data_IF_187444991880
#
_entry.id   IF_187444991880
#
_cell.length_a   1.000
_cell.length_b   1.000
_cell.length_c   1.000
_cell.angle_alpha   90.00
_cell.angle_beta   90.00
_cell.angle_gamma   90.00
#
_symmetry.space_group_name_H-M   'P 1'
#
loop_
_entity.id
_entity.type
_entity.pdbx_description
1 polymer ?
#
# COMPACT_ATOMS: atom_id res chain seq x y z
N UNK A 1 -6.16 -1.01 1.18
CA UNK A 1 -5.19 0.23 1.16
C UNK A 1 -6.41 1.39 0.37
N UNK A 2 -7.07 1.88 -0.53
CA UNK A 2 -7.82 2.47 -1.06
C UNK A 2 -8.66 2.88 -0.03
N UNK A 3 -9.50 2.32 0.90
CA UNK A 3 -10.45 2.23 1.62
C UNK A 3 -10.01 3.09 2.89
N UNK A 4 -9.01 2.94 3.21
CA UNK A 4 -8.09 3.40 4.27
C UNK A 4 -7.64 4.68 4.19
N UNK A 5 -7.18 5.15 2.33
CA UNK A 5 -7.19 6.39 2.24
C UNK A 5 -8.55 7.64 2.20
N UNK A 6 -9.82 6.65 1.49
CA UNK A 6 -10.57 7.38 1.96
C UNK A 6 -11.06 8.01 3.48
N UNK A 7 -11.28 7.32 4.25
CA UNK A 7 -11.40 6.91 5.41
C UNK A 7 -10.08 8.37 6.04
N UNK A 8 -8.96 8.54 6.11
CA UNK A 8 -7.99 9.40 6.35
C UNK A 8 -8.22 10.81 6.02
N UNK A 9 -8.27 10.87 4.65
CA UNK A 9 -8.10 12.41 3.60
C UNK A 9 -9.64 12.37 4.00
N UNK A 10 -10.66 11.39 3.78
CA UNK A 10 -11.92 12.05 3.72
C UNK A 10 -12.89 12.19 4.95
N UNK A 11 -12.56 11.74 6.47
CA UNK A 11 -13.41 11.26 6.97
C UNK A 11 -12.61 11.93 8.50
N UNK A 12 -11.00 11.63 8.30
CA UNK A 12 -10.31 11.95 9.65
C UNK A 12 -10.10 13.62 9.37
N UNK A 13 -9.45 14.02 8.22
CA UNK A 13 -8.76 15.75 7.93
C UNK A 13 -9.75 16.51 6.84
N UNK A 14 -10.93 15.43 6.40
CA UNK A 14 -11.59 16.10 5.84
C UNK A 14 -11.45 17.12 4.84
N UNK A 15 -9.85 16.92 4.06
CA UNK A 15 -9.66 17.51 2.84
C UNK A 15 -9.93 17.50 1.48
N UNK A 16 -11.22 16.11 1.36
CA UNK A 16 -11.95 16.29 0.38
C UNK A 16 -12.90 17.47 0.12
N UNK A 17 -13.30 17.68 1.05
CA UNK A 17 -14.00 19.66 0.96
C UNK A 17 -12.99 20.59 0.18
N UNK A 18 -11.94 20.53 0.25
CA UNK A 18 -11.27 21.65 -0.15
C UNK A 18 -10.49 21.06 -1.75
N UNK A 19 -11.11 20.00 -2.41
CA UNK A 19 -10.56 19.43 -4.06
C UNK A 19 -11.34 20.64 -4.77
N UNK A 20 -10.24 20.91 -5.83
CA UNK A 20 -10.92 21.87 -6.92
C UNK A 20 -11.22 21.23 -8.30
N UNK A 21 -11.22 19.70 -7.95
CA UNK A 21 -12.04 18.82 -8.96
C UNK A 21 -12.89 18.18 -8.72
N UNK A 22 -13.86 17.93 -9.30
CA UNK A 22 -15.30 17.16 -9.28
C UNK A 22 -14.88 15.94 -8.29
N UNK A 23 -15.74 15.41 -6.89
CA UNK A 23 -15.18 14.07 -6.25
C UNK A 23 -15.00 13.21 -6.94
N UNK A 24 -16.04 12.94 -7.87
CA UNK A 24 -16.22 11.31 -8.31
C UNK A 24 -15.10 11.17 -9.26
N UNK A 25 -14.42 12.26 -10.21
CA UNK A 25 -13.33 12.24 -10.70
C UNK A 25 -11.98 11.95 -9.98
N UNK A 26 -12.15 12.36 -8.78
CA UNK A 26 -11.08 12.62 -7.96
C UNK A 26 -10.62 11.03 -7.14
N UNK A 27 -11.59 10.79 -7.07
CA UNK A 27 -12.24 9.14 -6.51
C UNK A 27 -11.95 8.31 -7.39
N UNK A 28 -12.19 8.31 -8.79
CA UNK A 28 -12.05 7.12 -9.79
C UNK A 28 -10.36 7.40 -10.27
N UNK A 29 -9.51 8.07 -10.06
CA UNK A 29 -8.31 8.40 -10.38
C UNK A 29 -7.28 7.89 -9.24
N UNK A 30 -7.92 8.08 -8.10
CA UNK A 30 -6.79 7.52 -6.72
C UNK A 30 -7.22 6.38 -6.62
N UNK A 31 -8.64 5.93 -6.79
CA UNK A 31 -8.40 4.42 -7.23
C UNK A 31 -7.63 3.47 -8.07
N UNK A 32 -7.73 4.35 -9.21
CA UNK A 32 -6.43 3.69 -10.30
C UNK A 32 -5.25 3.52 -9.64
N UNK A 33 -5.10 4.60 -9.36
CA UNK A 33 -3.31 4.65 -8.56
C UNK A 33 -3.00 3.52 -7.63
N UNK A 34 -4.10 3.63 -6.68
CA UNK A 34 -4.42 2.33 -5.67
C UNK A 34 -4.24 0.95 -6.27
N UNK A 35 -4.74 1.00 -7.65
CA UNK A 35 -4.66 -0.48 -8.48
C UNK A 35 -3.33 -0.45 -9.06
N UNK A 36 -2.56 0.21 -9.25
CA UNK A 36 -1.21 0.40 -9.62
C UNK A 36 -0.31 -0.28 -8.58
N UNK A 37 -0.09 0.98 -7.10
CA UNK A 37 0.20 0.59 -6.00
C UNK A 37 0.34 -0.60 -6.02
N UNK A 38 -1.04 -1.26 -5.81
CA UNK A 38 -1.14 -2.69 -5.43
C UNK A 38 -1.05 -4.00 -6.50
N UNK A 39 -0.42 -3.43 -7.78
CA UNK A 39 0.33 -4.30 -8.70
C UNK A 39 1.82 -3.88 -8.50
N UNK A 40 2.75 -2.71 -8.34
CA UNK A 40 3.97 -2.75 -7.88
C UNK A 40 4.36 -3.16 -6.66
N UNK A 41 3.25 -3.22 -5.84
CA UNK A 41 3.98 -4.17 -3.95
C UNK A 41 3.72 -5.81 -4.56
N UNK A 42 3.04 -6.30 -5.01
CA UNK A 42 2.82 -7.36 -6.04
C UNK A 42 4.11 -8.08 -6.38
N UNK A 43 4.32 -7.33 -7.15
CA UNK A 43 5.47 -7.68 -8.50
C UNK A 43 6.69 -7.09 -7.63
N UNK A 44 6.73 -6.40 -6.12
CA UNK A 44 7.83 -5.90 -5.69
C UNK A 44 8.38 -7.30 -5.11
N UNK A 45 7.26 -7.86 -3.90
CA UNK A 45 7.32 -9.00 -3.06
C UNK A 45 7.97 -10.02 -4.22
N UNK A 46 7.14 -10.38 -4.96
CA UNK A 46 7.54 -11.65 -6.08
C UNK A 46 8.49 -11.47 -6.46
N UNK A 47 9.30 -10.53 -6.35
CA UNK A 47 10.79 -9.97 -7.20
C UNK A 47 11.46 -10.23 -6.18
N UNK A 48 11.11 -9.70 -4.64
CA UNK A 48 11.72 -9.98 -3.66
C UNK A 48 12.46 -11.58 -2.94
N UNK A 49 11.37 -12.23 -3.14
CA UNK A 49 11.05 -13.46 -2.85
C UNK A 49 12.37 -14.22 -3.88
N UNK A 50 12.30 -13.75 -5.13
CA UNK A 50 13.12 -15.11 -6.76
C UNK A 50 14.53 -14.58 -6.37
N UNK A 51 14.84 -13.17 -5.68
CA UNK A 51 16.55 -12.64 -5.67
C UNK A 51 16.43 -12.66 -3.94
N UNK A 52 15.94 -14.03 -3.30
CA UNK A 52 16.14 -14.20 -2.15
C UNK A 52 16.11 -13.12 -0.89
N UNK A 53 16.01 -12.01 -1.79
CA UNK A 53 15.57 -11.01 -0.26
C UNK A 53 14.76 -11.42 0.64
N UNK A 54 13.43 -11.84 0.08
CA UNK A 54 12.65 -12.22 1.18
C UNK A 54 12.15 -13.58 1.36
N UNK A 55 13.02 -14.29 2.73
CA UNK A 55 12.54 -15.51 2.77
C UNK A 55 11.03 -16.10 2.91
N UNK A 56 10.64 -16.79 2.42
CA UNK A 56 9.36 -17.61 2.61
C UNK A 56 9.10 -18.31 3.73
N UNK A 57 10.22 -19.12 4.73
CA UNK A 57 10.45 -19.48 5.69
C UNK A 57 10.28 -18.78 7.04
N UNK A 58 10.87 -17.58 7.08
CA UNK A 58 11.01 -16.75 8.24
C UNK A 58 10.59 -15.48 7.59
N UNK A 59 9.75 -14.57 8.98
CA UNK A 59 9.37 -12.98 8.33
C UNK A 59 8.59 -12.70 7.49
N UNK A 60 8.19 -13.52 6.70
CA UNK A 60 7.61 -12.90 5.15
C UNK A 60 6.93 -12.16 5.27
N UNK A 61 5.29 -12.52 6.34
CA UNK A 61 4.58 -11.00 6.30
C UNK A 61 5.12 -9.68 6.49
N UNK A 62 6.22 -10.42 7.68
CA UNK A 62 7.22 -8.48 7.86
C UNK A 62 7.41 -7.51 6.98
N UNK A 63 8.49 -8.77 6.47
CA UNK A 63 8.90 -8.06 5.61
C UNK A 63 8.41 -7.93 3.85
N UNK A 64 7.51 -8.47 3.42
CA UNK A 64 6.59 -8.33 2.72
C UNK A 64 6.14 -6.76 3.31
N UNK A 65 5.04 -6.47 4.39
CA UNK A 65 4.94 -5.22 5.10
C UNK A 65 5.70 -4.16 5.03
N UNK A 66 7.09 -4.35 5.38
CA UNK A 66 8.35 -3.36 5.42
C UNK A 66 8.96 -3.09 3.56
N UNK A 67 8.20 -3.94 3.34
CA UNK A 67 8.84 -3.48 1.43
C UNK A 67 7.17 -2.28 1.08
N UNK A 68 6.14 -2.71 1.51
CA UNK A 68 5.05 -1.83 1.31
C UNK A 68 5.13 -0.34 2.22
N UNK A 69 5.74 -0.45 3.02
CA UNK A 69 6.01 0.21 4.02
C UNK A 69 6.94 1.48 3.12
N UNK A 70 7.63 0.69 2.87
CA UNK A 70 9.16 1.60 1.71
C UNK A 70 8.81 2.13 0.67
N UNK A 71 7.85 1.33 -0.24
CA UNK A 71 6.44 2.41 -1.31
C UNK A 71 5.71 3.33 -1.11
N UNK A 72 5.51 3.10 0.27
CA UNK A 72 4.47 3.68 0.87
C UNK A 72 5.55 5.60 1.26
N UNK A 73 6.44 4.80 1.68
CA UNK A 73 7.48 6.10 1.67
C UNK A 73 8.16 6.55 0.77
N UNK A 74 8.11 6.03 -1.01
CA UNK A 74 8.65 6.66 -1.83
C UNK A 74 7.31 7.72 -2.54
N UNK A 75 6.19 6.86 -2.72
CA UNK A 75 5.02 7.40 -2.95
C UNK A 75 4.73 8.56 -2.47
N UNK A 76 4.67 8.72 -0.86
CA UNK A 76 4.88 10.21 -0.15
C UNK A 76 5.69 11.41 -0.99
N UNK A 77 6.84 10.48 -1.03
CA UNK A 77 8.09 11.54 -1.66
C UNK A 77 7.67 12.13 -2.84
N UNK A 78 6.79 10.88 -3.71
CA UNK A 78 6.95 12.13 -4.84
C UNK A 78 5.17 13.07 -4.70
N UNK A 79 4.83 12.35 -4.22
CA UNK A 79 3.08 13.43 -3.91
C UNK A 79 3.54 14.79 -3.27
N UNK A 80 5.08 15.04 -2.59
CA UNK A 80 4.82 16.22 -1.49
C UNK A 80 6.37 17.21 -2.79
N UNK A 81 6.99 16.52 -3.30
CA UNK A 81 7.60 16.58 -4.44
C UNK A 81 6.78 17.47 -5.32
N UNK A 82 5.51 17.09 -5.91
CA UNK A 82 4.60 17.48 -6.72
C UNK A 82 3.94 18.99 -6.00
N UNK A 83 4.10 19.17 -4.83
CA UNK A 83 3.28 20.05 -4.30
C UNK A 83 1.98 19.60 -4.36
N UNK A 84 1.38 18.22 -3.73
CA UNK A 84 -0.03 17.82 -3.59
C UNK A 84 -0.28 17.97 -2.30
N UNK A 85 0.12 18.60 -1.25
CA UNK A 85 0.04 18.19 0.03
C UNK A 85 -0.89 19.21 0.43
N UNK A 86 -2.05 18.82 1.19
CA UNK A 86 -3.55 19.30 1.72
C UNK A 86 -3.55 19.84 2.68
N UNK A 87 -2.54 19.74 3.83
CA UNK A 87 -2.22 20.15 4.99
C UNK A 87 -1.58 21.46 5.29
N UNK A 88 -1.70 22.07 6.02
CA UNK A 88 -0.88 23.51 6.91
C UNK A 88 0.71 22.68 6.37
N UNK A 89 1.51 23.69 6.22
CA UNK A 89 2.88 23.70 6.30
C UNK A 89 3.72 23.11 7.72
N UNK A 90 3.01 23.00 8.86
CA UNK A 90 3.91 22.50 9.77
C UNK A 90 3.98 21.01 9.65
N UNK A 91 5.28 20.78 10.20
CA UNK A 91 6.04 20.17 9.87
C UNK A 91 5.43 18.83 11.01
N UNK A 92 4.32 18.33 12.03
CA UNK A 92 3.68 17.50 12.25
C UNK A 92 2.60 16.97 11.21
N UNK A 93 2.11 17.55 10.05
CA UNK A 93 1.36 17.18 9.43
C UNK A 93 1.68 16.51 8.71
N UNK A 94 3.25 16.96 7.96
CA UNK A 94 4.24 16.02 7.40
C UNK A 94 4.26 15.01 7.64
N UNK A 95 5.12 14.62 8.63
CA UNK A 95 4.79 13.54 9.73
C UNK A 95 4.38 12.51 9.94
N UNK A 96 2.59 13.12 9.75
CA UNK A 96 1.97 12.39 10.48
C UNK A 96 1.05 11.74 8.60
N UNK A 97 1.34 12.16 7.75
CA UNK A 97 0.96 12.11 6.70
C UNK A 97 2.21 10.81 6.31
N UNK A 98 3.50 11.16 6.17
CA UNK A 98 4.64 9.83 5.84
C UNK A 98 4.13 8.80 6.53
N UNK A 99 3.67 8.63 7.96
CA UNK A 99 4.15 7.64 8.66
C UNK A 99 2.43 6.48 8.09
N UNK A 100 1.31 7.41 7.71
CA UNK A 100 0.36 6.76 7.23
C UNK A 100 0.53 6.14 6.14
N UNK A 101 1.23 6.79 5.26
CA UNK A 101 1.72 6.17 4.01
C UNK A 101 2.25 5.38 4.50
N UNK A 102 3.25 5.29 4.81
CA UNK A 102 4.05 4.09 5.07
C UNK A 102 2.87 3.20 5.75
N UNK A 103 1.95 3.19 6.50
CA UNK A 103 1.67 2.53 7.19
C UNK A 103 -0.05 1.67 6.14
N UNK A 104 -0.50 2.62 5.49
CA UNK A 104 -1.08 1.89 4.68
C UNK A 104 -0.67 1.36 3.21
N UNK A 105 0.55 1.70 2.46
CA UNK A 105 0.91 0.45 1.87
C UNK A 105 2.04 -0.94 2.10
N UNK A 106 2.13 -0.65 3.69
CA UNK A 106 2.84 -1.60 4.65
C UNK A 106 1.82 -2.83 4.60
N UNK A 107 0.22 -2.54 5.12
CA UNK A 107 -0.82 -2.90 5.27
C UNK A 107 -1.34 -3.50 3.57
N UNK A 108 -1.17 -2.56 2.85
CA UNK A 108 -1.14 -3.66 0.95
C UNK A 108 0.02 -4.90 1.08
N UNK A 109 0.88 -4.63 1.61
CA UNK A 109 2.43 -5.74 1.13
C UNK A 109 1.96 -6.69 2.52
N UNK A 110 1.44 -6.49 3.74
CA UNK A 110 0.90 -7.54 4.17
C UNK A 110 -0.12 -8.37 3.30
N UNK A 111 -0.85 -7.78 3.02
CA UNK A 111 -2.26 -8.28 2.32
C UNK A 111 -1.95 -9.44 1.02
N UNK A 112 -1.06 -8.82 0.54
CA UNK A 112 -0.10 -9.44 -0.42
C UNK A 112 0.53 -10.79 0.02
N UNK A 113 1.49 -10.64 1.24
CA UNK A 113 1.72 -12.09 1.61
C UNK A 113 0.87 -12.88 2.24
N UNK A 114 -0.29 -12.10 2.82
CA UNK A 114 -1.46 -13.38 3.00
C UNK A 114 -1.99 -14.29 2.02
N UNK A 115 -2.37 -13.46 1.09
CA UNK A 115 -2.84 -13.79 -0.63
C UNK A 115 -1.63 -15.25 -1.02
N UNK A 116 -0.98 -14.86 -0.91
CA UNK A 116 0.23 -15.46 -1.45
C UNK A 116 0.53 -16.67 -0.50
N UNK A 117 0.47 -16.72 0.53
CA UNK A 117 0.76 -18.16 2.08
C UNK A 117 -0.67 -18.67 1.75
N UNK A 118 -1.78 -17.90 1.38
CA UNK A 118 -3.12 -18.69 1.26
C UNK A 118 -3.21 -19.54 -0.37
N UNK A 119 -2.44 -19.04 -1.41
CA UNK A 119 -2.61 -19.53 -2.58
C UNK A 119 -1.28 -21.04 -2.67
N UNK A 120 -0.59 -20.86 -1.96
CA UNK A 120 0.66 -22.15 -1.61
C UNK A 120 0.05 -23.19 -0.97
N UNK A 121 -1.20 -22.85 0.03
CA UNK A 121 -1.38 -23.49 1.03
C UNK A 121 -2.41 -24.56 0.68
N UNK A 122 -3.38 -23.60 -0.60
CA UNK A 122 -4.12 -24.24 -1.36
C UNK A 122 -3.84 -25.01 -2.60
N UNK A 123 -2.50 -24.99 -3.37
CA UNK A 123 -1.79 -25.97 -3.93
C UNK A 123 -1.59 -26.87 -3.32
N UNK A 124 -0.80 -27.12 -2.04
CA UNK A 124 -0.23 -27.92 -1.69
C UNK A 124 -1.27 -28.88 -1.26
N UNK A 125 -2.64 -28.52 -0.57
CA UNK A 125 -3.94 -29.39 -0.59
C UNK A 125 -4.36 -30.31 -1.42
N UNK A 126 -4.00 -29.27 -2.84
CA UNK A 126 -4.49 -30.04 -3.92
C UNK A 126 -3.81 -30.91 -4.52
N UNK A 127 -2.26 -30.78 -4.54
CA UNK A 127 -1.26 -31.49 -4.74
C UNK A 127 -1.44 -33.06 -3.53
N UNK A 128 -1.48 -33.06 -2.30
CA UNK A 128 -2.02 -33.86 -1.42
C UNK A 128 -3.16 -34.83 -1.94
N UNK A 129 -4.25 -33.92 -2.57
CA UNK A 129 -5.65 -35.05 -2.42
C UNK A 129 -5.56 -35.89 -3.82
N UNK A 130 -4.58 -35.34 -4.73
CA UNK A 130 -4.17 -35.92 -6.34
C UNK A 130 -3.27 -37.40 -5.90
N UNK A 131 -2.93 -37.62 -4.88
CA UNK A 131 -2.05 -38.90 -4.46
C UNK A 131 -2.89 -39.38 -4.34
#
# INVERSE_FOLDING_TARGET
MYALSFLWHGVALTDLQELRIPLPLYLALSGLVYVVLGLVITIGVHQSIMHEWISLKRGFPLMSMLLGAAVGFVVYLLVFILGMSFASREVVHIVVDILWQMLEQGLGGLMVSFGLMYDMHRTFMDAERAK
#
